data_IF_730248334202
#
_entry.id   IF_730248334202
#
_cell.length_a   1.000
_cell.length_b   1.000
_cell.length_c   1.000
_cell.angle_alpha   90.00
_cell.angle_beta   90.00
_cell.angle_gamma   90.00
#
_symmetry.space_group_name_H-M   'P 1'
#
loop_
_entity.id
_entity.type
_entity.pdbx_description
1 polymer ?
#
# COMPACT_ATOMS: atom_id res chain seq x y z
N UNK A 1 -2.91 5.95 -0.91
CA UNK A 1 -1.67 5.00 -0.88
C UNK A 1 -1.08 4.54 -2.00
N UNK A 2 0.42 4.24 -1.37
CA UNK A 2 0.95 3.52 -2.53
C UNK A 2 1.81 2.16 -1.96
N UNK A 3 1.41 1.44 -3.20
CA UNK A 3 2.20 0.21 -2.70
C UNK A 3 3.42 0.07 -3.83
N UNK A 4 4.72 -0.42 -3.60
CA UNK A 4 5.73 -1.31 -4.27
C UNK A 4 6.30 -2.11 -4.38
N UNK A 5 6.86 -2.78 -5.39
CA UNK A 5 7.12 -3.91 -5.09
C UNK A 5 8.92 -3.72 -4.62
N UNK A 6 9.24 -3.90 -3.54
CA UNK A 6 10.49 -3.28 -2.84
C UNK A 6 11.59 -4.23 -3.78
N UNK A 7 12.41 -3.81 -4.45
CA UNK A 7 13.10 -5.36 -5.05
C UNK A 7 14.30 -5.34 -4.45
N UNK A 8 15.11 -4.17 -3.72
CA UNK A 8 16.11 -4.31 -3.36
C UNK A 8 16.09 -4.34 -1.30
N UNK A 9 14.87 -4.51 -1.24
CA UNK A 9 14.30 -5.04 0.37
C UNK A 9 15.24 -3.83 1.29
N UNK A 10 15.16 -2.86 1.13
CA UNK A 10 15.67 -1.47 2.02
C UNK A 10 14.46 -0.59 2.13
N UNK A 11 13.02 -1.27 2.22
CA UNK A 11 12.25 -0.77 2.42
C UNK A 11 11.63 0.98 2.19
N UNK A 12 12.21 1.23 1.25
CA UNK A 12 12.42 2.65 0.57
C UNK A 12 12.07 2.67 -0.79
N UNK A 13 10.91 3.44 -0.85
CA UNK A 13 10.31 3.30 -2.69
C UNK A 13 11.26 4.08 -3.39
N UNK A 14 11.93 3.58 -4.53
CA UNK A 14 12.87 4.70 -5.32
C UNK A 14 12.29 4.37 -6.77
N UNK A 15 12.97 5.44 -7.56
CA UNK A 15 12.40 5.49 -9.13
C UNK A 15 12.49 4.39 -9.78
N UNK A 16 12.67 3.00 -9.84
CA UNK A 16 13.26 1.90 -10.41
C UNK A 16 12.22 0.53 -9.92
N UNK A 17 11.22 0.92 -8.77
CA UNK A 17 10.40 0.04 -8.38
C UNK A 17 8.79 -0.03 -8.53
N UNK A 18 8.77 -1.26 -9.32
CA UNK A 18 7.47 -0.78 -10.04
C UNK A 18 6.21 -0.80 -8.86
N UNK A 19 5.26 -0.19 -8.99
CA UNK A 19 3.54 -0.52 -8.23
C UNK A 19 3.39 -1.81 -8.30
N UNK A 20 2.50 -2.38 -7.16
CA UNK A 20 2.33 -3.47 -6.25
C UNK A 20 0.77 -3.17 -6.90
N UNK A 21 0.33 -3.71 -7.56
CA UNK A 21 -1.48 -4.23 -7.61
C UNK A 21 -1.78 -5.46 -6.87
N UNK A 22 -3.15 -5.00 -6.92
CA UNK A 22 -3.96 -6.11 -5.89
C UNK A 22 -4.11 -6.10 -4.61
N UNK A 23 -3.30 -5.52 -4.11
CA UNK A 23 -2.73 -5.43 -2.25
C UNK A 23 -3.95 -4.91 -2.00
N UNK A 24 -5.05 -5.79 -0.98
CA UNK A 24 -5.68 -5.03 -0.05
C UNK A 24 -5.55 -4.49 0.71
N UNK A 25 -6.26 -3.03 0.95
CA UNK A 25 -6.00 -2.06 1.97
C UNK A 25 -7.20 -1.91 2.98
N UNK A 26 -7.19 -2.28 4.04
CA UNK A 26 -8.19 -1.67 4.85
C UNK A 26 -8.03 -0.50 5.68
N UNK A 27 -9.40 0.28 5.93
CA UNK A 27 -8.72 1.57 6.45
C UNK A 27 -10.07 1.15 7.70
N UNK A 28 -9.28 1.30 9.43
CA UNK A 28 -10.51 1.39 10.26
C UNK A 28 -10.51 2.63 10.80
N UNK A 29 -11.06 2.82 11.55
CA UNK A 29 -11.25 4.12 12.11
C UNK A 29 -10.94 3.87 13.64
N UNK A 30 -10.54 4.93 14.87
CA UNK A 30 -10.18 4.64 16.34
C UNK A 30 -11.29 3.34 17.04
N UNK A 31 -12.14 3.00 16.78
CA UNK A 31 -12.58 1.91 17.58
C UNK A 31 -12.05 0.50 16.76
N UNK A 32 -11.26 0.70 15.92
CA UNK A 32 -10.59 -0.42 14.95
C UNK A 32 -11.64 -1.10 14.06
N UNK A 33 -12.91 -0.48 13.98
CA UNK A 33 -13.81 -1.21 12.72
C UNK A 33 -13.58 -0.97 11.90
N UNK A 34 -13.56 -1.62 10.51
CA UNK A 34 -12.92 -1.43 9.69
C UNK A 34 -14.32 -0.31 8.49
N UNK A 35 -14.26 0.97 7.98
CA UNK A 35 -14.75 1.45 7.64
C UNK A 35 -14.70 1.75 5.63
N UNK A 36 -13.83 1.26 5.54
CA UNK A 36 -13.53 0.97 3.77
C UNK A 36 -12.26 0.19 3.76
N UNK A 37 -12.62 -0.39 2.25
CA UNK A 37 -11.53 -1.61 1.90
C UNK A 37 -11.66 -1.19 0.03
N UNK A 38 -10.41 -1.53 0.08
CA UNK A 38 -9.93 -1.17 -1.52
C UNK A 38 -8.59 -1.58 -2.05
N UNK A 39 -8.23 -2.47 -3.48
CA UNK A 39 -7.57 -3.05 -3.41
C UNK A 39 -6.67 -1.86 -4.28
N UNK A 40 -5.13 -2.10 -4.79
CA UNK A 40 -4.25 -1.65 -5.09
C UNK A 40 -4.60 -1.26 -7.26
N UNK A 41 -4.38 -0.35 -7.53
CA UNK A 41 -4.70 -0.61 -9.47
C UNK A 41 -5.72 -0.87 -9.94
N UNK A 42 -6.65 -1.13 -9.16
CA UNK A 42 -8.30 -1.61 -9.45
C UNK A 42 -8.96 -0.08 -9.93
N UNK A 43 -8.65 0.78 -9.38
CA UNK A 43 -9.30 1.85 -9.90
C UNK A 43 -8.37 3.04 -10.72
N UNK A 44 -8.89 3.30 -12.50
CA UNK A 44 -8.11 3.97 -13.21
C UNK A 44 -7.78 5.30 -12.62
N UNK A 45 -8.77 6.16 -12.34
CA UNK A 45 -8.42 7.07 -11.73
C UNK A 45 -7.31 7.34 -10.54
N UNK A 46 -7.04 6.25 -9.75
CA UNK A 46 -6.29 6.56 -8.47
C UNK A 46 -4.69 5.94 -9.58
N UNK A 47 -4.85 5.14 -10.31
CA UNK A 47 -3.56 4.00 -11.03
C UNK A 47 -2.81 3.26 -10.17
N UNK A 48 -1.79 2.59 -11.47
CA UNK A 48 -1.24 1.75 -10.78
C UNK A 48 -0.25 1.46 -8.92
N UNK A 49 -0.61 0.59 -8.52
CA UNK A 49 0.04 0.71 -7.04
C UNK A 49 -0.81 1.50 -5.82
N UNK A 50 -1.75 2.04 -6.23
CA UNK A 50 -2.55 2.86 -5.81
C UNK A 50 -4.19 2.80 -4.81
N UNK A 51 -4.08 3.15 -4.23
CA UNK A 51 -5.59 3.11 -3.71
C UNK A 51 -6.43 4.29 -2.78
N UNK A 52 -7.27 5.10 -3.39
CA UNK A 52 -7.47 6.23 -2.29
C UNK A 52 -8.97 6.01 -1.62
N UNK A 53 -8.68 6.67 -0.45
CA UNK A 53 -10.12 6.78 0.92
C UNK A 53 -10.22 8.27 0.56
N UNK A 54 -11.81 8.88 0.04
CA UNK A 54 -11.98 9.66 0.19
C UNK A 54 -13.23 10.08 1.18
N UNK A 55 -13.29 11.41 1.39
CA UNK A 55 -14.84 11.49 1.93
C UNK A 55 -14.49 11.09 3.44
N UNK A 56 -13.30 11.13 4.36
CA UNK A 56 -12.87 10.66 5.19
C UNK A 56 -13.53 12.01 6.19
N UNK A 57 -14.07 11.72 7.50
CA UNK A 57 -14.24 12.51 8.57
C UNK A 57 -12.84 13.50 8.85
N UNK A 58 -12.80 14.79 8.90
CA UNK A 58 -11.23 15.43 9.55
C UNK A 58 -11.23 16.00 10.98
N UNK A 59 -10.25 15.31 11.64
CA UNK A 59 -10.04 15.61 13.03
C UNK A 59 -9.98 14.21 13.69
N UNK A 60 -10.07 12.98 12.80
CA UNK A 60 -10.14 11.48 13.02
C UNK A 60 -8.89 10.93 12.95
N UNK A 61 -8.59 10.21 13.71
CA UNK A 61 -7.27 9.06 13.65
C UNK A 61 -7.86 7.76 12.99
N UNK A 62 -7.33 7.42 11.98
CA UNK A 62 -7.66 6.16 11.04
C UNK A 62 -6.41 5.49 11.38
N UNK A 63 -6.24 3.72 11.35
CA UNK A 63 -5.53 3.09 11.04
C UNK A 63 -5.57 2.45 9.17
N UNK A 64 -4.78 2.28 8.89
CA UNK A 64 -4.40 1.74 7.13
C UNK A 64 -3.62 0.24 7.29
N UNK A 65 -4.19 -0.72 7.25
CA UNK A 65 -3.73 -1.53 7.17
C UNK A 65 -3.55 -2.41 5.68
N UNK A 66 -2.30 -2.91 4.69
CA UNK A 66 -2.37 -3.33 3.83
C UNK A 66 -2.46 -5.02 4.17
N UNK A 67 -2.68 -5.68 3.39
CA UNK A 67 -3.10 -7.32 3.35
C UNK A 67 -1.94 -7.87 2.58
N UNK A 68 -1.56 -9.39 3.46
CA UNK A 68 -0.61 -9.70 2.65
C UNK A 68 -0.98 -10.45 1.60
N UNK A 69 -0.02 -10.16 0.28
CA UNK A 69 -0.01 -10.46 -1.33
C UNK A 69 0.37 -11.66 -1.35
N UNK A 70 -0.01 -12.86 -1.91
CA UNK A 70 0.02 -14.59 -2.11
C UNK A 70 1.83 -13.88 -2.63
N UNK A 71 2.88 -15.20 -2.30
CA UNK A 71 4.27 -14.77 -3.51
C UNK A 71 5.23 -13.42 -2.81
N UNK A 72 4.55 -12.48 -2.18
CA UNK A 72 5.31 -11.38 -1.45
C UNK A 72 5.53 -11.51 0.50
N UNK A 73 6.13 -10.33 0.76
CA UNK A 73 6.59 -10.66 2.22
C UNK A 73 6.59 -8.71 2.60
N UNK A 74 6.23 -8.50 2.87
CA UNK A 74 6.67 -6.72 3.37
C UNK A 74 7.79 -6.69 4.12
N UNK A 75 8.26 -5.70 3.22
CA UNK A 75 9.90 -4.87 3.57
C UNK A 75 9.93 -3.94 4.86
N UNK A 76 8.24 -3.32 4.52
CA UNK A 76 8.15 -1.86 5.45
C UNK A 76 6.98 -2.39 6.23
N UNK A 77 6.70 -1.76 7.50
CA UNK A 77 5.49 -2.28 8.61
C UNK A 77 4.04 -1.69 7.56
N UNK A 78 2.97 -2.84 7.50
CA UNK A 78 2.25 -2.96 6.48
C UNK A 78 1.03 -2.50 7.14
N UNK A 79 1.02 -1.56 8.68
CA UNK A 79 -0.12 -0.97 9.33
C UNK A 79 0.50 0.49 9.80
N UNK A 80 0.01 1.34 9.47
CA UNK A 80 0.01 2.65 9.58
C UNK A 80 -0.85 3.36 10.34
N UNK A 81 -0.50 4.38 11.34
CA UNK A 81 -1.91 5.30 11.90
C UNK A 81 -1.51 6.62 11.28
N UNK A 82 -2.54 7.59 11.18
CA UNK A 82 -2.90 8.35 10.72
C UNK A 82 -3.73 9.69 11.18
N UNK A 83 -3.66 10.41 11.42
CA UNK A 83 -4.63 11.82 11.73
C UNK A 83 -5.43 12.59 9.98
N UNK A 84 -6.80 12.42 10.02
CA UNK A 84 -6.99 13.07 8.80
C UNK A 84 -7.44 14.88 9.55
N UNK A 85 -6.67 15.67 8.90
CA UNK A 85 -6.62 17.08 9.04
C UNK A 85 -7.27 17.51 7.98
N UNK A 86 -8.27 18.54 8.20
CA UNK A 86 -9.39 19.63 6.90
C UNK A 86 -8.36 19.76 5.71
N UNK A 87 -9.19 19.59 4.92
CA UNK A 87 -8.09 19.76 3.69
C UNK A 87 -6.33 19.30 3.20
N UNK A 88 -6.43 18.07 3.93
CA UNK A 88 -4.84 17.53 3.51
C UNK A 88 -5.31 16.31 2.86
N UNK A 89 -4.17 15.87 1.96
CA UNK A 89 -3.98 14.83 1.50
C UNK A 89 -2.89 14.02 2.44
N UNK A 90 -2.92 12.92 2.83
CA UNK A 90 -2.30 11.80 3.04
C UNK A 90 -1.86 10.94 2.31
N UNK A 91 -1.05 10.52 2.22
CA UNK A 91 -0.17 9.68 1.37
C UNK A 91 0.75 8.66 2.15
N UNK A 92 0.57 7.07 2.14
CA UNK A 92 0.97 6.28 2.93
C UNK A 92 1.39 5.67 1.95
N UNK A 93 2.92 4.71 2.33
CA UNK A 93 3.79 3.65 1.30
C UNK A 93 3.43 2.29 2.14
N UNK A 94 3.70 1.80 0.96
CA UNK A 94 4.35 0.32 1.61
C UNK A 94 5.05 -1.01 0.80
N UNK A 95 6.12 -0.87 1.01
CA UNK A 95 6.80 -2.06 0.55
C UNK A 95 6.68 -3.40 0.75
N UNK A 96 6.88 -4.15 -0.42
CA UNK A 96 6.67 -5.87 -0.20
C UNK A 96 7.88 -5.93 -1.94
N UNK A 97 8.73 -7.24 -1.14
CA UNK A 97 9.13 -7.85 -1.87
C UNK A 97 8.74 -9.43 -2.32
N UNK A 98 9.26 -9.56 -3.83
CA UNK A 98 8.56 -11.73 -3.85
C UNK A 98 9.31 -11.95 -2.96
N UNK A 99 9.03 -13.25 -2.91
CA UNK A 99 9.73 -14.25 -2.03
C UNK A 99 10.62 -15.12 -2.51
N UNK A 100 10.83 -14.81 -3.48
CA UNK A 100 11.71 -15.71 -4.59
C UNK A 100 12.79 -15.15 -5.54
N UNK A 101 14.14 -15.63 -5.43
CA UNK A 101 15.08 -15.05 -5.21
C UNK A 101 14.74 -15.04 -7.24
N UNK A 102 15.27 -13.84 -7.44
CA UNK A 102 15.18 -13.68 -9.57
C UNK A 102 16.34 -14.26 -9.90
N UNK A 103 16.34 -15.25 -10.33
CA UNK A 103 17.56 -15.85 -11.45
C UNK A 103 16.82 -15.56 -12.82
N UNK A 104 17.12 -14.68 -13.51
CA UNK A 104 17.03 -14.60 -14.81
C UNK A 104 17.58 -15.51 -15.89
N UNK A 105 16.98 -16.30 -16.22
CA UNK A 105 17.20 -17.61 -16.80
C UNK A 105 17.25 -16.70 -18.69
N UNK A 106 18.69 -16.41 -18.85
CA UNK A 106 18.93 -16.47 -20.10
C UNK A 106 18.55 -17.17 -21.02
N UNK A 107 17.42 -17.33 -21.84
CA UNK A 107 17.51 -18.36 -22.41
C UNK A 107 18.29 -17.58 -23.71
N UNK A 108 19.10 -18.87 -24.58
CA UNK A 108 19.91 -18.42 -25.46
C UNK A 108 19.02 -18.67 -26.58
#
# INVERSE_FOLDING_TARGET
>A
MFVYNDLNRDGLYNEFEPPLDLVTIRLRNEQGQQVAVKATGQDEQDGPGRACFSSLESGRSYTVEATNRSGYRWTTPNTTALVVLPATQVSVEFGAAQDHLYIPVLVR
#
